data_IF_147458936414
#
_entry.id   IF_147458936414
#
_cell.length_a   1.000
_cell.length_b   1.000
_cell.length_c   1.000
_cell.angle_alpha   90.00
_cell.angle_beta   90.00
_cell.angle_gamma   90.00
#
_symmetry.space_group_name_H-M   'P 1'
#
loop_
_entity.id
_entity.type
_entity.pdbx_description
1 polymer ?
#
# COMPACT_ATOMS: atom_id res chain seq x y z
N UNK A 1 -6.10 -33.70 -22.69
CA UNK A 1 -5.23 -34.72 -22.82
C UNK A 1 -4.70 -35.70 -22.33
N UNK A 2 -5.16 -36.83 -22.86
CA UNK A 2 -4.90 -38.15 -22.17
C UNK A 2 -3.74 -38.74 -21.59
N UNK A 3 -2.86 -38.78 -20.72
CA UNK A 3 -1.85 -39.98 -20.87
C UNK A 3 -1.59 -41.13 -20.06
N UNK A 4 -2.09 -41.77 -20.73
CA UNK A 4 -1.25 -43.05 -19.84
C UNK A 4 0.19 -43.63 -19.85
N UNK A 5 0.38 -44.38 -18.26
CA UNK A 5 1.59 -44.71 -18.10
C UNK A 5 1.59 -45.18 -17.13
N UNK A 6 1.55 -46.03 -17.03
CA UNK A 6 1.45 -47.10 -15.64
C UNK A 6 3.30 -47.84 -15.76
N UNK A 7 3.71 -47.27 -15.29
CA UNK A 7 5.20 -48.45 -14.33
C UNK A 7 4.90 -48.58 -13.05
N UNK A 8 4.35 -49.95 -12.59
CA UNK A 8 4.89 -50.63 -11.13
C UNK A 8 5.93 -50.43 -11.21
N UNK A 9 6.90 -50.40 -9.97
CA UNK A 9 7.35 -50.88 -8.87
C UNK A 9 7.73 -49.61 -7.82
N UNK A 10 7.83 -49.93 -6.59
CA UNK A 10 7.29 -49.23 -5.56
C UNK A 10 8.97 -48.91 -5.24
N UNK A 11 9.54 -47.56 -5.42
CA UNK A 11 10.30 -46.93 -4.47
C UNK A 11 9.59 -45.47 -3.65
N UNK A 12 9.62 -45.89 -2.47
CA UNK A 12 9.43 -44.34 -1.30
C UNK A 12 10.05 -43.31 -1.32
N UNK A 13 9.49 -42.95 -2.63
CA UNK A 13 10.16 -41.17 -2.71
C UNK A 13 9.28 -40.83 -1.75
N UNK A 14 9.96 -40.37 -0.77
CA UNK A 14 9.57 -39.25 -0.21
C UNK A 14 9.49 -37.85 -0.72
N UNK A 15 8.50 -37.63 -0.99
CA UNK A 15 8.19 -36.65 -2.28
C UNK A 15 7.97 -35.43 -0.96
N UNK A 16 9.07 -34.62 -0.89
CA UNK A 16 9.13 -33.38 -0.52
C UNK A 16 8.13 -32.41 -1.39
N UNK A 17 7.26 -31.74 -0.99
CA UNK A 17 6.20 -31.08 -0.78
C UNK A 17 6.58 -29.67 -1.25
N UNK A 18 7.21 -28.85 -2.28
CA UNK A 18 7.76 -27.60 -2.32
C UNK A 18 6.65 -27.16 -2.26
N UNK A 19 6.38 -26.39 -1.34
CA UNK A 19 5.40 -25.21 -1.56
C UNK A 19 5.67 -24.06 -2.08
N UNK A 20 5.70 -23.83 -3.23
CA UNK A 20 5.88 -22.54 -3.66
C UNK A 20 4.62 -21.34 -3.35
N UNK A 21 5.27 -20.66 -2.12
CA UNK A 21 4.55 -19.36 -1.60
C UNK A 21 4.30 -18.90 -2.76
N UNK A 22 3.32 -17.96 -2.81
CA UNK A 22 3.15 -16.82 -4.09
C UNK A 22 4.36 -15.56 -3.69
N UNK A 23 4.50 -15.20 -4.81
CA UNK A 23 5.71 -14.10 -4.46
C UNK A 23 4.98 -12.62 -3.61
N UNK A 24 5.16 -12.25 -2.62
CA UNK A 24 4.59 -10.77 -1.88
C UNK A 24 5.10 -9.39 -3.09
N UNK A 25 4.41 -8.91 -3.66
CA UNK A 25 4.83 -7.43 -4.14
C UNK A 25 4.00 -6.51 -3.28
N UNK A 26 5.34 -5.40 -2.93
CA UNK A 26 5.38 -4.14 -2.91
C UNK A 26 4.88 -3.18 -3.52
N UNK A 27 3.81 -2.55 -3.18
CA UNK A 27 3.79 -1.17 -4.31
C UNK A 27 3.93 -0.07 -3.25
N UNK A 28 4.13 0.97 -3.87
CA UNK A 28 4.49 2.23 -3.06
C UNK A 28 3.50 3.44 -3.70
N UNK A 29 2.79 4.00 -2.78
CA UNK A 29 1.47 4.96 -2.87
C UNK A 29 1.85 6.22 -2.41
N UNK A 30 2.07 7.38 -3.52
CA UNK A 30 2.54 9.03 -3.07
C UNK A 30 0.72 9.16 -2.84
N UNK A 31 1.22 10.44 -2.14
CA UNK A 31 -0.29 11.05 -1.65
C UNK A 31 0.04 12.98 -2.10
N UNK A 32 -0.60 13.49 -2.68
CA UNK A 32 -0.69 14.81 -2.54
C UNK A 32 -2.11 15.44 -2.57
N UNK A 33 -2.12 16.64 -1.60
CA UNK A 33 -3.43 17.62 -1.47
C UNK A 33 -3.34 18.42 -3.07
N UNK A 34 -4.61 18.83 -3.41
CA UNK A 34 -4.70 19.96 -4.20
C UNK A 34 -5.78 20.24 -4.49
N UNK A 35 -6.19 21.97 -4.94
CA UNK A 35 -7.49 22.41 -4.82
C UNK A 35 -8.24 22.60 -6.25
N UNK A 36 -8.77 21.85 -6.77
CA UNK A 36 -8.74 21.96 -8.39
C UNK A 36 -7.78 21.08 -8.98
N UNK A 37 -7.18 21.73 -9.75
CA UNK A 37 -5.82 20.92 -10.41
C UNK A 37 -4.24 21.45 -9.85
N UNK A 38 -4.21 22.73 -8.85
CA UNK A 38 -3.37 23.37 -7.75
C UNK A 38 -2.92 22.55 -7.05
N UNK A 39 -1.46 22.33 -6.95
CA UNK A 39 -1.44 21.40 -5.30
C UNK A 39 -1.39 22.51 -4.15
N UNK A 40 -1.74 21.87 -3.34
CA UNK A 40 -1.75 22.40 -2.08
C UNK A 40 -0.40 22.27 -1.59
N UNK A 41 0.14 23.35 -0.54
CA UNK A 41 1.62 22.81 0.00
C UNK A 41 1.27 23.61 1.31
N UNK A 42 2.62 23.48 2.71
CA UNK A 42 2.66 24.53 3.79
C UNK A 42 2.81 25.53 3.12
N UNK A 43 1.84 26.89 3.91
CA UNK A 43 2.22 28.67 3.10
C UNK A 43 2.07 28.72 1.77
N UNK A 44 1.57 27.85 1.12
CA UNK A 44 1.55 28.16 -0.56
C UNK A 44 -0.15 27.56 -0.93
N UNK A 45 -0.56 27.61 -1.85
CA UNK A 45 -2.12 27.43 -2.49
C UNK A 45 -2.85 28.81 -3.42
N UNK A 46 -3.44 28.18 -4.07
CA UNK A 46 -4.59 29.56 -4.96
C UNK A 46 -5.16 29.81 -4.21
N UNK A 47 -5.33 31.17 -4.61
CA UNK A 47 -6.43 32.60 -3.98
C UNK A 47 -6.03 32.90 -2.30
N UNK A 48 -4.66 32.27 -2.15
CA UNK A 48 -3.93 32.81 -0.56
C UNK A 48 -5.18 32.01 0.30
N UNK A 49 -5.27 30.26 -0.14
CA UNK A 49 -5.22 28.91 0.91
C UNK A 49 -3.96 29.05 0.71
N UNK A 50 -3.70 28.12 1.89
CA UNK A 50 -2.48 27.46 2.42
C UNK A 50 -3.20 26.40 3.47
N UNK A 51 -2.40 25.10 2.71
CA UNK A 51 -2.27 24.04 3.72
C UNK A 51 -1.61 24.79 5.78
N UNK A 52 -2.51 24.41 6.43
CA UNK A 52 -1.75 24.12 7.30
C UNK A 52 -1.95 23.22 8.50
N UNK A 53 -2.48 21.90 8.15
CA UNK A 53 -2.60 20.95 8.94
C UNK A 53 -3.63 19.95 7.88
N UNK A 54 -2.90 19.11 7.15
CA UNK A 54 -3.63 17.99 6.30
C UNK A 54 -3.50 16.59 6.47
N UNK A 55 -3.86 15.85 7.61
CA UNK A 55 -4.07 14.41 7.58
C UNK A 55 -5.05 14.02 7.37
N UNK A 56 -5.13 12.56 7.04
CA UNK A 56 -5.78 11.52 7.10
C UNK A 56 -5.71 10.44 7.27
N UNK A 57 -6.48 9.06 7.49
CA UNK A 57 -5.97 7.79 8.16
C UNK A 57 -6.59 6.91 7.29
N UNK A 58 -5.90 6.10 6.73
CA UNK A 58 -5.85 4.93 6.11
C UNK A 58 -5.79 3.85 6.26
N UNK A 59 -6.86 2.77 6.49
CA UNK A 59 -7.56 1.42 6.72
C UNK A 59 -7.74 0.38 5.58
N UNK A 60 -7.79 -0.86 5.78
CA UNK A 60 -8.27 -1.66 4.94
C UNK A 60 -8.37 -1.72 3.59
N UNK A 61 -7.04 -0.81 2.96
CA UNK A 61 -6.63 -0.96 1.25
C UNK A 61 -6.68 -1.96 0.84
N UNK A 62 -7.67 -1.69 -0.75
CA UNK A 62 -7.90 -3.10 -1.38
C UNK A 62 -7.40 -2.20 -2.86
N UNK A 63 -6.91 -2.94 -3.55
CA UNK A 63 -6.84 -3.25 -4.93
C UNK A 63 -7.71 -3.78 -5.74
N UNK A 64 -8.68 -3.08 -6.56
CA UNK A 64 -9.26 -3.92 -7.51
C UNK A 64 -8.75 -3.88 -8.91
N UNK A 65 -9.08 -5.67 -9.39
CA UNK A 65 -7.94 -5.49 -10.46
C UNK A 65 -9.21 -5.79 -11.84
N UNK A 66 -8.22 -6.00 -12.89
CA UNK A 66 -9.17 -5.64 -14.24
C UNK A 66 -10.47 -6.26 -14.61
N UNK A 67 -10.93 -7.03 -13.91
CA UNK A 67 -11.96 -8.18 -13.55
C UNK A 67 -13.38 -7.17 -12.62
N UNK A 68 -12.29 -6.36 -11.78
CA UNK A 68 -13.37 -5.70 -11.02
C UNK A 68 -13.24 -6.30 -9.27
N UNK A 69 -12.43 -7.43 -9.39
CA UNK A 69 -12.52 -8.25 -7.91
C UNK A 69 -11.20 -7.53 -7.13
N UNK A 70 -11.84 -6.97 -5.33
CA UNK A 70 -11.13 -7.02 -4.50
C UNK A 70 -10.04 -7.79 -4.10
N UNK A 71 -8.83 -6.83 -4.05
CA UNK A 71 -7.74 -7.79 -3.62
C UNK A 71 -6.73 -6.95 -2.75
N UNK A 72 -7.06 -7.89 -1.23
CA UNK A 72 -6.32 -6.89 -0.21
C UNK A 72 -5.16 -6.52 -0.01
N UNK A 73 -4.63 -5.28 0.49
CA UNK A 73 -3.73 -5.24 0.51
C UNK A 73 -3.15 -5.15 2.19
N UNK A 74 -2.04 -5.43 2.33
CA UNK A 74 -1.16 -5.34 3.56
C UNK A 74 -0.54 -4.16 4.02
N UNK A 75 -0.20 -3.22 4.73
CA UNK A 75 0.05 -2.47 4.87
C UNK A 75 1.68 -2.65 5.58
N UNK A 76 2.60 -2.12 5.26
CA UNK A 76 3.99 -2.57 5.65
C UNK A 76 4.24 -1.46 6.82
N UNK A 77 4.77 -2.22 8.07
CA UNK A 77 4.72 -1.05 9.27
C UNK A 77 6.51 -0.34 8.94
N UNK A 78 6.30 0.71 8.93
CA UNK A 78 7.59 1.85 8.70
C UNK A 78 8.03 2.35 10.19
N UNK A 79 7.57 2.31 11.38
CA UNK A 79 8.06 2.16 12.65
C UNK A 79 7.33 3.85 13.40
N UNK A 80 7.34 4.07 12.21
CA UNK A 80 6.49 5.81 12.32
C UNK A 80 5.25 6.36 12.38
N UNK A 81 4.40 6.00 10.90
CA UNK A 81 3.15 6.44 11.17
C UNK A 81 2.14 5.18 9.95
N UNK A 82 2.69 4.44 9.90
CA UNK A 82 2.21 3.21 9.34
C UNK A 82 2.03 1.89 10.32
N UNK A 83 1.44 1.00 10.95
CA UNK A 83 1.12 -0.09 11.29
C UNK A 83 0.43 -0.87 10.16
N UNK A 84 0.25 -2.10 10.70
CA UNK A 84 0.01 -3.52 9.69
C UNK A 84 -1.90 -3.16 9.54
N UNK A 85 -2.69 -2.17 10.48
CA UNK A 85 -3.72 -1.49 10.58
C UNK A 85 -3.76 -0.77 9.58
N UNK A 86 -3.21 0.40 10.33
CA UNK A 86 -3.62 2.16 9.75
C UNK A 86 -2.36 2.50 9.48
N UNK A 87 -2.43 3.51 8.34
CA UNK A 87 -1.15 4.65 8.37
C UNK A 87 -1.88 5.80 8.23
N UNK A 88 -1.46 7.18 8.46
CA UNK A 88 -1.40 7.99 9.11
C UNK A 88 -0.95 9.01 7.62
N UNK A 89 -1.78 9.38 6.63
CA UNK A 89 -0.87 10.31 5.54
C UNK A 89 -1.01 11.76 6.10
N UNK A 90 0.44 11.95 6.55
CA UNK A 90 0.82 13.43 6.95
C UNK A 90 1.20 14.02 5.69
N UNK A 91 0.53 15.29 5.12
CA UNK A 91 0.91 15.88 4.30
C UNK A 91 1.53 17.33 4.51
N UNK A 92 1.11 17.99 6.07
CA UNK A 92 2.15 19.01 6.38
C UNK A 92 3.84 18.41 6.21
N UNK A 93 4.93 19.52 5.66
CA UNK A 93 6.25 19.49 6.25
C UNK A 93 6.88 19.68 6.88
N UNK A 94 6.16 20.51 7.74
CA UNK A 94 7.05 21.52 9.02
C UNK A 94 7.28 23.13 8.45
N UNK A 95 7.47 23.07 7.61
CA UNK A 95 7.65 24.40 6.66
C UNK A 95 6.14 25.58 7.10
N UNK A 96 6.44 26.89 6.89
CA UNK A 96 5.39 27.98 6.78
C UNK A 96 5.19 27.69 7.99
N UNK A 97 3.40 27.76 7.25
CA UNK A 97 2.09 27.48 8.57
C UNK A 97 2.35 26.82 9.09
N UNK A 98 2.87 25.73 8.51
CA UNK A 98 2.88 23.75 9.26
C UNK A 98 3.54 23.86 10.16
N UNK A 99 3.97 24.71 11.03
CA UNK A 99 5.05 24.57 12.42
C UNK A 99 4.26 23.63 13.48
N UNK A 100 3.59 23.98 13.70
CA UNK A 100 2.76 23.34 14.51
C UNK A 100 2.55 21.83 14.80
N UNK A 101 3.17 21.30 13.85
CA UNK A 101 2.83 19.68 13.23
C UNK A 101 2.88 18.33 14.16
N UNK A 102 2.62 17.44 13.51
CA UNK A 102 3.81 16.55 14.37
C UNK A 102 5.32 16.08 13.76
N UNK A 103 5.69 15.26 15.13
CA UNK A 103 7.40 15.64 14.82
C UNK A 103 8.05 14.62 13.71
#
# INVERSE_FOLDING_TARGET
MKFFGSCLLCVTTASVLVACSPAKITHQFEFSASYGAEPLRCGAGPNATSMTDLRWFIHDALLVDSAGRPVPLQLVPDGIWQSAEVALIDLEDGSGDCQNGTP
#
